data_IF_383579861133
#
_entry.id   IF_383579861133
#
_cell.length_a   1.000
_cell.length_b   1.000
_cell.length_c   1.000
_cell.angle_alpha   90.00
_cell.angle_beta   90.00
_cell.angle_gamma   90.00
#
_symmetry.space_group_name_H-M   'P 1'
#
loop_
_entity.id
_entity.type
_entity.pdbx_description
1 polymer ?
#
# COMPACT_ATOMS: atom_id res chain seq x y z
N UNK A 1 8.65 -51.80 -9.07
CA UNK A 1 8.14 -52.11 -8.14
C UNK A 1 7.52 -50.51 -7.52
N UNK A 2 6.43 -49.79 -7.84
CA UNK A 2 5.90 -48.82 -8.09
C UNK A 2 6.31 -48.04 -6.45
N UNK A 3 7.15 -46.86 -5.89
CA UNK A 3 6.84 -45.75 -4.92
C UNK A 3 5.59 -45.41 -5.12
N UNK A 4 4.56 -45.93 -4.32
CA UNK A 4 3.30 -45.42 -3.27
C UNK A 4 4.08 -44.21 -2.88
N UNK A 5 3.79 -42.69 -2.84
CA UNK A 5 3.57 -41.27 -2.49
C UNK A 5 2.66 -42.06 -1.34
N UNK A 6 2.95 -42.21 -0.25
CA UNK A 6 2.32 -42.49 1.00
C UNK A 6 1.55 -41.05 1.04
N UNK A 7 0.39 -40.42 0.78
CA UNK A 7 -0.27 -39.79 1.50
C UNK A 7 -0.14 -38.96 2.79
N UNK A 8 -0.01 -37.69 2.86
CA UNK A 8 0.48 -37.56 4.47
C UNK A 8 -0.95 -37.02 4.90
N UNK A 9 -0.74 -37.89 5.76
CA UNK A 9 -2.64 -38.33 6.61
C UNK A 9 -2.53 -36.95 7.46
N UNK A 10 -3.14 -35.88 7.99
CA UNK A 10 -3.42 -34.95 8.91
C UNK A 10 -2.52 -33.46 8.81
N UNK A 11 -2.69 -32.49 9.02
CA UNK A 11 -1.81 -31.67 9.13
C UNK A 11 -1.76 -31.32 10.78
N UNK A 12 -0.42 -31.15 10.96
CA UNK A 12 -0.25 -31.28 12.30
C UNK A 12 -0.69 -29.79 12.81
N UNK A 13 -0.27 -29.67 14.16
CA UNK A 13 -0.99 -28.17 14.84
C UNK A 13 0.37 -27.50 14.20
N UNK A 14 -0.66 -26.48 13.74
CA UNK A 14 0.80 -25.28 13.74
C UNK A 14 2.16 -24.44 14.58
N UNK A 15 3.25 -24.44 14.95
CA UNK A 15 3.63 -23.69 15.51
C UNK A 15 3.24 -22.37 15.61
N UNK A 16 3.38 -21.78 16.89
CA UNK A 16 2.53 -20.88 17.61
C UNK A 16 2.86 -19.48 16.67
N UNK A 17 2.28 -18.69 15.93
CA UNK A 17 2.86 -17.45 15.59
C UNK A 17 3.28 -15.99 16.28
N UNK A 18 4.34 -15.98 16.34
CA UNK A 18 5.07 -15.11 17.19
C UNK A 18 4.88 -13.34 17.06
N UNK A 19 4.55 -12.56 17.53
CA UNK A 19 4.64 -11.29 17.33
C UNK A 19 5.89 -10.54 17.09
N UNK A 20 6.01 -9.49 16.44
CA UNK A 20 7.51 -8.69 16.45
C UNK A 20 8.10 -7.75 17.62
N UNK A 21 8.35 -8.55 18.78
CA UNK A 21 7.96 -7.18 20.29
C UNK A 21 9.82 -6.87 20.08
N UNK A 22 10.64 -7.11 19.43
CA UNK A 22 11.96 -6.34 19.02
C UNK A 22 11.86 -5.20 18.58
N UNK A 23 11.43 -5.73 17.46
CA UNK A 23 11.46 -4.57 16.04
C UNK A 23 10.25 -3.34 16.70
N UNK A 24 9.06 -3.71 17.70
CA UNK A 24 8.41 -2.97 17.70
C UNK A 24 9.05 -2.04 18.78
N UNK A 25 9.82 -2.36 20.01
CA UNK A 25 10.47 -1.69 20.82
C UNK A 25 11.15 -0.70 20.22
N UNK A 26 11.98 -1.00 19.39
CA UNK A 26 13.04 -0.25 18.50
C UNK A 26 12.51 1.31 17.52
N UNK A 27 11.26 0.83 16.93
CA UNK A 27 10.49 1.82 16.52
C UNK A 27 10.23 2.60 17.35
N UNK A 28 9.65 1.92 18.55
CA UNK A 28 8.96 3.08 19.80
C UNK A 28 10.03 3.86 20.54
N UNK A 29 11.24 3.24 20.52
CA UNK A 29 12.19 3.94 20.86
C UNK A 29 12.97 5.15 19.99
N UNK A 30 12.94 4.78 18.56
CA UNK A 30 13.17 5.85 17.67
C UNK A 30 12.05 6.70 17.18
N UNK A 31 10.91 6.68 17.92
CA UNK A 31 9.91 8.36 17.78
C UNK A 31 9.65 8.91 18.53
N UNK A 32 10.02 7.80 20.10
CA UNK A 32 9.87 8.63 21.27
C UNK A 32 11.37 9.53 21.38
N UNK A 33 12.22 9.41 20.59
CA UNK A 33 13.51 9.78 20.37
C UNK A 33 13.26 11.26 19.71
N UNK A 34 12.53 11.22 18.68
CA UNK A 34 11.64 12.50 17.53
C UNK A 34 11.13 12.94 18.51
N UNK A 35 10.00 12.59 19.61
CA UNK A 35 9.24 13.44 19.89
C UNK A 35 10.02 14.02 21.37
N UNK A 36 10.96 13.43 21.83
CA UNK A 36 11.80 14.29 23.06
C UNK A 36 12.13 15.21 22.27
N UNK A 37 12.87 15.09 21.17
CA UNK A 37 14.02 16.28 20.56
C UNK A 37 12.86 17.41 20.70
N UNK A 38 11.90 17.26 19.60
CA UNK A 38 10.69 18.29 19.71
C UNK A 38 10.38 18.86 20.63
N UNK A 39 9.68 18.19 21.72
CA UNK A 39 10.19 18.75 23.21
C UNK A 39 10.89 19.69 23.73
N UNK A 40 12.25 19.12 23.25
CA UNK A 40 12.90 20.06 24.05
C UNK A 40 13.56 21.64 22.99
N UNK A 41 13.09 21.01 22.05
CA UNK A 41 13.18 22.43 20.83
C UNK A 41 12.02 23.50 21.58
N UNK A 42 10.80 22.90 21.24
CA UNK A 42 9.85 23.72 21.88
C UNK A 42 9.91 24.30 23.34
N UNK A 43 10.47 23.75 24.21
CA UNK A 43 10.73 24.24 25.70
C UNK A 43 11.95 25.39 25.20
N UNK A 44 13.02 25.63 24.90
CA UNK A 44 14.18 26.07 24.49
C UNK A 44 13.45 27.39 23.86
N UNK A 45 12.13 27.44 22.86
CA UNK A 45 12.09 28.44 22.15
C UNK A 45 10.45 28.81 23.06
N UNK A 46 10.39 28.18 23.40
CA UNK A 46 9.16 28.75 24.37
C UNK A 46 9.42 29.96 25.80
N UNK A 47 11.04 30.06 25.56
CA UNK A 47 10.97 31.25 26.38
C UNK A 47 11.38 32.42 26.04
N UNK A 48 12.00 32.51 24.23
CA UNK A 48 11.41 33.24 23.69
C UNK A 48 10.19 34.30 23.40
N UNK A 49 9.21 33.49 23.79
CA UNK A 49 7.53 34.37 23.66
C UNK A 49 7.72 34.86 24.57
N UNK A 50 7.84 34.65 26.20
CA UNK A 50 7.48 34.97 26.93
C UNK A 50 7.15 36.58 27.58
N UNK A 51 8.23 36.96 27.09
CA UNK A 51 8.46 38.91 26.63
C UNK A 51 7.15 39.71 25.81
N UNK A 52 6.99 38.84 25.28
CA UNK A 52 5.70 38.95 23.80
C UNK A 52 4.21 39.00 25.04
N UNK A 53 4.54 37.64 25.44
CA UNK A 53 2.88 37.81 26.55
C UNK A 53 2.72 38.93 27.90
N UNK A 54 2.59 39.94 27.46
CA UNK A 54 1.79 40.99 28.32
C UNK A 54 0.31 41.01 28.35
N UNK A 55 -0.51 41.45 29.29
CA UNK A 55 -1.46 41.66 29.81
C UNK A 55 -2.69 42.71 28.56
N UNK A 56 -1.57 43.60 28.25
CA UNK A 56 -1.79 45.28 27.71
C UNK A 56 -1.53 45.07 25.89
N UNK A 57 -1.14 43.80 25.36
CA UNK A 57 -1.08 43.83 24.45
C UNK A 57 -1.98 43.74 23.15
N UNK A 58 -2.31 45.08 22.22
CA UNK A 58 -2.88 45.12 21.07
C UNK A 58 -2.88 44.35 20.65
N UNK A 59 -4.28 43.55 20.37
CA UNK A 59 -4.72 41.82 19.65
C UNK A 59 -3.90 41.38 18.81
N UNK A 60 -3.32 42.64 17.90
CA UNK A 60 -3.26 42.32 16.35
C UNK A 60 -1.82 42.15 16.16
N UNK A 61 -0.65 43.49 17.28
CA UNK A 61 0.42 43.15 17.44
C UNK A 61 1.06 41.35 17.86
N UNK A 62 0.08 41.14 18.73
CA UNK A 62 0.89 39.67 19.60
C UNK A 62 0.55 38.90 18.78
N UNK A 63 -0.91 38.77 17.82
CA UNK A 63 -1.09 37.79 16.57
C UNK A 63 0.09 37.93 15.58
N UNK A 64 0.62 38.72 14.81
CA UNK A 64 1.73 38.73 14.31
C UNK A 64 3.12 38.54 14.56
N UNK A 65 3.48 38.42 16.01
CA UNK A 65 4.58 37.80 16.35
C UNK A 65 4.46 36.15 17.27
N UNK A 66 3.12 35.75 17.13
CA UNK A 66 3.26 34.75 17.76
C UNK A 66 3.06 33.62 16.47
N UNK A 67 2.69 33.86 15.38
CA UNK A 67 2.13 33.51 13.60
C UNK A 67 3.99 33.50 13.92
N UNK A 68 5.15 34.55 13.91
CA UNK A 68 6.18 34.25 13.05
C UNK A 68 7.03 33.27 13.75
N UNK A 69 6.94 33.75 15.28
CA UNK A 69 7.23 32.47 16.37
C UNK A 69 6.97 31.29 15.59
N UNK A 70 5.49 30.68 15.79
CA UNK A 70 4.95 29.54 15.10
C UNK A 70 5.89 29.15 14.26
N UNK A 71 6.08 29.59 12.78
CA UNK A 71 6.91 29.40 11.78
C UNK A 71 8.29 29.25 11.67
N UNK A 72 9.05 30.26 12.98
CA UNK A 72 10.56 29.76 13.11
C UNK A 72 10.58 28.72 14.20
N UNK A 73 9.23 28.30 15.06
CA UNK A 73 9.33 27.28 16.15
C UNK A 73 8.83 25.78 15.09
N UNK A 74 8.30 25.81 13.81
CA UNK A 74 8.18 24.95 12.82
C UNK A 74 9.42 24.40 11.87
N UNK A 75 9.58 25.31 11.54
CA UNK A 75 11.26 25.46 10.65
C UNK A 75 12.58 24.25 11.89
N UNK A 76 12.67 24.93 12.96
CA UNK A 76 13.65 24.35 14.02
C UNK A 76 13.54 22.71 14.50
N UNK A 77 12.01 22.44 14.29
CA UNK A 77 11.38 20.93 14.95
C UNK A 77 10.95 20.25 13.79
N UNK A 78 10.70 20.79 12.28
CA UNK A 78 10.54 19.82 10.68
C UNK A 78 12.08 19.31 10.74
N UNK A 79 13.46 19.88 11.19
CA UNK A 79 14.56 18.69 11.27
C UNK A 79 14.90 17.91 11.83
N UNK A 80 13.80 17.45 13.15
CA UNK A 80 14.01 16.48 13.48
C UNK A 80 13.06 15.20 12.54
N UNK A 81 12.82 15.19 11.54
CA UNK A 81 11.56 14.55 10.77
C UNK A 81 11.97 14.78 9.74
N UNK A 82 13.28 14.92 8.82
CA UNK A 82 14.39 15.11 7.73
C UNK A 82 13.40 13.34 6.77
N UNK A 83 13.11 14.08 5.83
CA UNK A 83 12.50 13.10 4.98
C UNK A 83 13.25 11.84 4.03
N UNK A 84 14.86 12.68 4.39
CA UNK A 84 15.72 10.97 3.57
C UNK A 84 16.06 10.34 5.15
N UNK A 85 16.17 10.77 6.21
CA UNK A 85 16.37 10.11 7.51
C UNK A 85 15.52 9.25 7.87
N UNK A 86 14.21 9.60 7.88
CA UNK A 86 12.83 9.13 8.01
C UNK A 86 12.72 7.86 7.12
N UNK A 87 12.68 8.28 5.86
CA UNK A 87 12.29 7.31 4.67
C UNK A 87 13.64 6.01 4.92
N UNK A 88 14.79 6.52 4.61
CA UNK A 88 15.73 5.32 5.72
C UNK A 88 15.35 4.71 6.57
N UNK A 89 15.11 5.10 7.76
CA UNK A 89 14.81 4.39 9.29
C UNK A 89 13.61 3.60 8.74
N UNK A 90 12.42 3.81 8.23
CA UNK A 90 10.63 3.41 7.77
C UNK A 90 11.44 2.25 7.02
N UNK A 91 12.21 2.48 5.93
CA UNK A 91 12.51 0.87 4.95
C UNK A 91 13.07 0.23 5.66
N UNK A 92 14.00 0.51 6.64
CA UNK A 92 14.82 -0.74 7.46
C UNK A 92 13.59 -1.29 8.55
N UNK A 93 12.87 -0.56 9.23
CA UNK A 93 12.20 -1.82 10.21
C UNK A 93 10.97 -2.10 9.46
N UNK A 94 10.41 -1.63 8.28
CA UNK A 94 9.90 -2.70 7.41
C UNK A 94 10.39 -3.60 6.74
N UNK A 95 11.46 -3.54 6.10
CA UNK A 95 12.11 -4.72 6.00
C UNK A 95 12.43 -6.32 7.07
N UNK A 96 12.58 -5.29 7.90
CA UNK A 96 13.09 -6.13 9.45
C UNK A 96 11.90 -6.84 10.09
N UNK A 97 10.60 -6.36 9.65
CA UNK A 97 8.90 -6.63 10.12
C UNK A 97 8.73 -7.89 9.04
N UNK A 98 8.80 -7.44 7.70
CA UNK A 98 8.82 -8.38 6.56
C UNK A 98 9.49 -9.56 6.56
N UNK A 99 10.47 -9.70 6.87
CA UNK A 99 11.66 -10.47 7.32
C UNK A 99 11.31 -11.69 8.33
N UNK A 100 10.86 -11.14 9.65
CA UNK A 100 10.64 -11.39 10.61
C UNK A 100 9.32 -12.40 10.10
N UNK A 101 8.53 -11.44 10.26
CA UNK A 101 6.98 -12.53 9.50
C UNK A 101 7.16 -13.26 9.06
N UNK A 102 7.98 -13.57 7.79
CA UNK A 102 8.21 -14.58 6.60
C UNK A 102 9.21 -15.76 6.98
N UNK A 103 9.81 -15.54 7.95
CA UNK A 103 10.13 -16.57 8.83
C UNK A 103 9.53 -17.55 9.92
N UNK A 104 8.72 -16.12 10.22
CA UNK A 104 7.70 -17.14 11.33
C UNK A 104 6.71 -17.74 10.28
N UNK A 105 5.64 -17.02 9.06
CA UNK A 105 5.11 -17.98 7.89
C UNK A 105 5.65 -19.29 7.26
N UNK A 106 7.27 -19.44 7.23
CA UNK A 106 8.01 -20.69 6.56
C UNK A 106 7.68 -21.64 7.60
N UNK A 107 8.29 -21.18 9.33
CA UNK A 107 8.51 -22.03 10.48
C UNK A 107 6.71 -22.93 10.02
N UNK A 108 5.71 -22.23 10.11
CA UNK A 108 4.70 -22.89 10.50
C UNK A 108 4.44 -23.62 8.95
N UNK A 109 4.51 -23.21 7.96
CA UNK A 109 4.46 -23.87 6.50
C UNK A 109 5.18 -25.28 6.83
N UNK A 110 6.82 -25.33 7.31
CA UNK A 110 7.39 -26.37 7.41
C UNK A 110 6.73 -27.02 8.92
N UNK A 111 6.37 -26.75 9.36
CA UNK A 111 5.25 -27.70 10.37
C UNK A 111 4.45 -28.62 10.11
N UNK A 112 3.23 -27.79 9.13
CA UNK A 112 2.17 -28.47 8.15
C UNK A 112 2.50 -28.93 7.15
N UNK A 113 2.76 -28.56 6.30
CA UNK A 113 3.43 -29.80 5.36
C UNK A 113 4.80 -30.32 5.16
N UNK A 114 5.90 -29.81 5.73
CA UNK A 114 7.30 -30.79 5.71
C UNK A 114 8.03 -29.87 4.42
N UNK A 115 7.57 -28.65 3.77
CA UNK A 115 8.02 -28.39 3.00
C UNK A 115 9.00 -26.89 2.87
N UNK A 116 10.26 -27.01 2.64
CA UNK A 116 10.63 -25.67 2.49
C UNK A 116 10.60 -24.30 1.39
N UNK A 117 9.67 -23.55 1.75
CA UNK A 117 9.42 -22.60 0.58
C UNK A 117 10.23 -21.92 0.53
N UNK A 118 11.12 -21.69 -0.76
CA UNK A 118 12.08 -20.71 -0.72
C UNK A 118 11.66 -19.27 -2.34
N UNK A 119 10.79 -18.62 -1.65
CA UNK A 119 10.15 -17.91 -2.84
C UNK A 119 10.49 -16.26 -2.86
N UNK A 120 11.04 -15.81 -3.22
CA UNK A 120 10.82 -13.88 -3.21
C UNK A 120 9.32 -14.03 -3.50
N UNK A 121 9.02 -12.75 -2.60
CA UNK A 121 7.88 -11.98 -2.48
C UNK A 121 7.54 -10.71 -3.33
N UNK A 122 7.43 -10.81 -4.37
CA UNK A 122 7.27 -9.30 -5.35
C UNK A 122 5.99 -9.14 -4.75
N UNK A 123 4.77 -10.10 -4.28
CA UNK A 123 3.80 -9.36 -4.52
C UNK A 123 3.32 -8.54 -3.38
N UNK A 124 4.00 -8.48 -2.41
CA UNK A 124 4.36 -7.92 -1.19
C UNK A 124 4.38 -6.55 -1.53
N UNK A 125 5.17 -6.02 -2.58
CA UNK A 125 6.08 -4.26 -3.14
C UNK A 125 4.96 -3.46 -2.69
N UNK A 126 3.56 -3.54 -3.10
CA UNK A 126 2.78 -2.51 -3.06
C UNK A 126 2.17 -2.26 -1.70
N UNK A 127 2.44 -3.60 -0.91
CA UNK A 127 2.01 -3.15 0.53
C UNK A 127 2.87 -2.49 1.69
N UNK A 128 3.98 -2.97 1.18
CA UNK A 128 5.27 -2.74 1.96
C UNK A 128 5.82 -1.12 1.38
N UNK A 129 5.46 -0.67 0.28
CA UNK A 129 5.10 0.92 -0.12
C UNK A 129 3.91 1.64 0.54
N UNK A 130 2.81 1.28 0.91
CA UNK A 130 2.08 1.79 1.45
C UNK A 130 2.09 1.95 2.97
N UNK A 131 2.86 0.73 3.79
CA UNK A 131 2.88 1.17 4.62
C UNK A 131 4.31 2.03 4.73
N UNK A 132 5.00 2.28 3.84
CA UNK A 132 5.89 3.46 4.24
C UNK A 132 5.44 4.35 3.85
N UNK A 133 4.83 4.71 3.14
CA UNK A 133 3.86 6.28 2.55
C UNK A 133 2.83 6.35 3.98
N UNK A 134 2.48 5.52 4.70
CA UNK A 134 1.39 6.20 6.01
C UNK A 134 2.51 6.37 7.28
N UNK A 135 3.38 5.95 7.58
CA UNK A 135 4.49 5.87 8.39
C UNK A 135 5.49 7.21 8.58
N UNK A 136 5.92 7.20 7.42
CA UNK A 136 6.26 8.85 6.95
C UNK A 136 5.54 9.94 7.49
N UNK A 137 3.92 9.73 6.61
CA UNK A 137 3.17 10.60 7.23
C UNK A 137 2.57 11.20 8.62
N UNK A 138 2.55 9.78 9.25
CA UNK A 138 2.41 9.73 10.50
C UNK A 138 3.34 10.33 11.73
N UNK A 139 4.29 10.06 10.87
CA UNK A 139 5.94 10.47 11.66
C UNK A 139 5.80 11.95 11.84
N UNK A 140 5.81 12.62 10.70
CA UNK A 140 5.49 14.04 9.69
C UNK A 140 4.50 15.01 10.57
N UNK A 141 3.86 14.07 11.05
CA UNK A 141 2.35 14.62 11.83
C UNK A 141 2.74 15.09 13.23
N UNK A 142 4.04 14.25 13.75
CA UNK A 142 3.90 14.74 15.29
C UNK A 142 4.49 15.98 15.33
N UNK A 143 5.28 16.75 14.80
CA UNK A 143 5.54 18.26 14.70
C UNK A 143 4.44 19.17 14.57
N UNK A 144 3.67 19.26 13.37
CA UNK A 144 2.69 19.64 13.12
C UNK A 144 1.59 19.50 13.87
N UNK A 145 1.62 18.23 14.28
CA UNK A 145 0.28 18.43 15.36
C UNK A 145 0.28 19.14 16.79
N UNK A 146 1.69 19.36 16.92
CA UNK A 146 2.16 19.46 18.18
C UNK A 146 2.39 21.24 18.43
N UNK A 147 2.68 21.87 17.01
CA UNK A 147 1.90 23.10 16.84
C UNK A 147 0.96 23.21 16.43
N UNK A 148 -0.19 22.88 16.28
CA UNK A 148 -1.60 23.23 16.14
C UNK A 148 -2.07 23.10 17.50
N UNK A 149 -1.70 22.04 18.01
CA UNK A 149 -2.39 22.42 19.57
C UNK A 149 -1.86 23.77 20.21
N UNK A 150 -0.47 24.00 20.38
CA UNK A 150 0.26 25.24 20.89
C UNK A 150 -0.52 26.36 20.16
N UNK A 151 -1.02 26.69 19.09
CA UNK A 151 -1.48 27.78 18.50
C UNK A 151 -2.52 27.74 18.75
N UNK A 152 -3.13 26.52 18.84
CA UNK A 152 -4.64 26.70 19.30
C UNK A 152 -4.85 27.00 20.91
N UNK A 153 -4.04 26.92 21.84
CA UNK A 153 -3.91 26.90 23.03
C UNK A 153 -3.17 28.62 23.50
N UNK A 154 -2.44 28.87 22.56
CA UNK A 154 -1.95 30.45 22.74
C UNK A 154 -3.13 30.87 22.44
N UNK A 155 -4.00 31.51 20.87
CA UNK A 155 -4.81 31.64 20.65
C UNK A 155 -6.48 31.99 22.15
N UNK A 156 -6.07 30.65 22.55
CA UNK A 156 -7.37 30.66 23.81
C UNK A 156 -7.02 31.58 24.92
N UNK A 157 -5.60 31.52 25.37
CA UNK A 157 -5.26 32.70 26.52
C UNK A 157 -5.33 33.74 25.98
N UNK A 158 -4.71 33.90 24.83
CA UNK A 158 -4.58 35.28 24.28
C UNK A 158 -6.41 36.22 24.42
N UNK A 159 -7.27 35.70 24.19
CA UNK A 159 -8.64 35.83 23.65
C UNK A 159 -9.80 35.56 25.29
N UNK A 160 -9.04 34.96 26.47
CA UNK A 160 -9.11 34.35 27.21
C UNK A 160 -8.79 35.02 28.52
N UNK A 161 -7.80 36.22 28.08
CA UNK A 161 -6.79 36.89 29.10
C UNK A 161 -6.20 35.99 30.08
N UNK A 162 -5.62 34.94 29.70
CA UNK A 162 -5.30 33.90 30.62
C UNK A 162 -3.43 34.67 31.13
N UNK A 163 -3.28 34.10 32.71
CA UNK A 163 -1.97 34.00 33.12
C UNK A 163 -0.62 33.16 32.06
N UNK A 164 0.28 33.85 32.31
CA UNK A 164 1.71 33.07 31.86
C UNK A 164 1.59 31.66 32.40
N UNK A 165 1.20 31.52 33.48
CA UNK A 165 1.69 30.11 34.59
C UNK A 165 0.61 29.34 33.77
N UNK A 166 -0.57 29.75 33.57
CA UNK A 166 -1.51 28.47 32.87
C UNK A 166 -1.21 28.23 31.73
N UNK A 167 -0.57 29.06 30.43
CA UNK A 167 -0.07 28.82 29.58
C UNK A 167 0.92 27.75 29.74
N UNK A 168 1.94 27.72 30.67
CA UNK A 168 3.10 27.10 30.98
C UNK A 168 2.72 25.78 31.20
N UNK A 169 1.41 25.61 32.10
CA UNK A 169 1.03 24.35 32.27
C UNK A 169 0.08 23.79 30.77
N UNK A 170 -0.13 24.38 30.46
CA UNK A 170 -0.94 23.78 29.16
C UNK A 170 0.16 23.26 28.20
N UNK A 171 1.27 23.83 28.07
CA UNK A 171 2.42 23.97 27.50
C UNK A 171 3.22 22.37 27.93
N UNK A 172 3.41 22.45 29.08
CA UNK A 172 3.88 20.93 29.60
C UNK A 172 3.19 19.89 29.37
N UNK A 173 1.59 20.20 29.53
CA UNK A 173 0.39 18.87 29.16
C UNK A 173 0.48 18.71 27.66
N UNK A 174 0.55 19.52 27.01
CA UNK A 174 0.62 18.87 25.41
C UNK A 174 1.44 18.02 25.38
N UNK A 175 3.40 18.72 25.91
CA UNK A 175 4.47 18.05 25.03
C UNK A 175 4.52 17.03 25.82
N UNK A 176 3.98 16.61 27.27
CA UNK A 176 3.92 15.38 27.91
C UNK A 176 3.19 14.34 27.03
N UNK A 177 2.13 14.55 25.80
CA UNK A 177 1.17 13.92 25.23
C UNK A 177 2.15 13.21 23.94
N UNK A 178 3.25 14.03 23.75
CA UNK A 178 3.76 13.44 22.27
C UNK A 178 4.91 12.34 22.18
N UNK A 179 5.17 11.96 23.46
CA UNK A 179 5.97 10.72 23.63
C UNK A 179 4.64 9.71 23.81
N UNK A 180 3.55 9.79 24.00
CA UNK A 180 2.31 8.65 23.69
C UNK A 180 1.92 8.48 22.71
N UNK A 181 1.66 9.83 21.82
CA UNK A 181 1.44 9.58 20.64
C UNK A 181 2.62 9.00 19.84
N UNK A 182 3.75 9.17 19.91
CA UNK A 182 4.64 8.71 19.54
C UNK A 182 4.97 7.23 19.74
N UNK A 183 4.46 6.64 21.11
CA UNK A 183 4.54 5.30 21.32
C UNK A 183 3.68 4.85 20.55
N UNK A 184 2.06 4.90 20.29
CA UNK A 184 0.76 4.48 20.11
C UNK A 184 0.96 5.00 18.80
N UNK A 185 1.57 5.35 17.72
CA UNK A 185 1.70 5.38 16.48
C UNK A 185 2.58 3.81 16.09
N UNK A 186 4.11 3.96 16.87
CA UNK A 186 5.13 3.00 16.41
C UNK A 186 4.59 1.62 16.64
N UNK A 187 3.22 1.31 17.74
CA UNK A 187 3.07 -0.03 18.53
C UNK A 187 1.78 -0.44 17.43
N UNK A 188 1.08 0.36 17.04
CA UNK A 188 -0.27 0.25 15.91
C UNK A 188 0.13 -0.05 14.45
N UNK A 189 1.29 0.96 14.13
CA UNK A 189 1.97 0.81 12.81
C UNK A 189 2.42 -1.18 12.65
N UNK A 190 3.64 -1.28 13.88
CA UNK A 190 3.69 -2.41 13.52
C UNK A 190 2.99 -3.47 13.81
N UNK A 191 2.36 -3.88 14.69
CA UNK A 191 0.56 -4.65 14.78
C UNK A 191 -0.24 -4.55 13.19
N UNK A 192 -0.75 -3.58 12.93
CA UNK A 192 -0.74 -3.62 11.40
C UNK A 192 -0.16 -3.81 10.37
N UNK A 193 1.23 -3.42 10.39
CA UNK A 193 1.78 -4.09 9.44
C UNK A 193 1.80 -5.76 9.28
N UNK A 194 2.75 -6.22 10.33
CA UNK A 194 2.18 -7.63 10.97
C UNK A 194 1.37 -8.43 10.17
N UNK A 195 -0.27 -7.98 10.94
CA UNK A 195 -1.42 -8.40 9.84
C UNK A 195 -1.62 -8.31 8.98
N UNK A 196 -1.10 -7.30 8.45
CA UNK A 196 -1.40 -7.17 6.79
C UNK A 196 -0.72 -7.62 5.92
N UNK A 197 0.88 -8.39 6.48
CA UNK A 197 1.85 -9.43 6.02
C UNK A 197 1.62 -10.78 5.74
N UNK A 198 0.50 -10.97 7.21
CA UNK A 198 0.17 -12.33 7.64
C UNK A 198 -1.17 -12.48 6.83
N UNK A 199 -1.95 -11.38 6.23
CA UNK A 199 -2.92 -11.74 5.49
C UNK A 199 -2.89 -12.33 4.30
N UNK A 200 -1.95 -11.22 3.58
CA UNK A 200 -1.38 -11.64 1.94
C UNK A 200 -0.80 -13.00 1.99
N UNK A 201 0.11 -13.01 2.79
CA UNK A 201 0.73 -14.80 2.84
C UNK A 201 0.04 -15.56 3.07
N UNK A 202 -0.68 -15.51 4.00
CA UNK A 202 -1.76 -16.72 4.11
C UNK A 202 -3.06 -16.63 2.52
N UNK A 203 -3.70 -15.79 2.31
CA UNK A 203 -4.30 -15.77 1.44
C UNK A 203 -3.62 -16.21 0.13
N UNK A 204 -2.12 -16.03 -0.38
CA UNK A 204 -1.44 -16.45 -1.40
C UNK A 204 -1.26 -17.52 -1.95
N UNK A 205 -1.68 -18.43 -0.35
CA UNK A 205 -1.38 -20.45 -0.93
C UNK A 205 -2.72 -20.51 -0.25
N UNK A 206 -3.53 -20.09 -0.72
CA UNK A 206 -5.27 -20.49 -0.51
C UNK A 206 -6.03 -20.55 0.58
N UNK A 207 -5.31 -20.44 1.92
CA UNK A 207 -6.07 -20.34 3.24
C UNK A 207 -7.35 -19.19 2.93
N UNK A 208 -8.63 -19.63 3.29
CA UNK A 208 -9.51 -18.74 2.93
C UNK A 208 -9.87 -18.52 4.35
N UNK A 209 -10.13 -18.92 6.02
CA UNK A 209 -9.88 -18.82 6.85
C UNK A 209 -9.08 -19.31 7.74
N UNK A 210 -9.64 -18.24 8.96
CA UNK A 210 -8.61 -18.87 10.30
C UNK A 210 -9.44 -18.73 11.40
N UNK A 211 -8.21 -19.08 12.59
CA UNK A 211 -8.88 -18.81 14.32
C UNK A 211 -8.50 -17.75 14.69
N UNK A 212 -8.84 -17.13 15.46
CA UNK A 212 -8.45 -16.04 16.19
C UNK A 212 -7.65 -16.40 17.17
N UNK A 213 -6.56 -15.72 17.46
CA UNK A 213 -6.11 -16.16 18.56
C UNK A 213 -5.73 -14.77 19.44
N UNK A 214 -5.65 -14.42 20.45
CA UNK A 214 -5.74 -13.13 21.39
C UNK A 214 -4.08 -13.23 22.10
N UNK A 215 -3.69 -12.45 22.95
CA UNK A 215 -2.48 -12.36 23.67
C UNK A 215 -3.07 -12.94 25.09
N UNK A 216 -4.35 -12.69 25.07
CA UNK A 216 -5.27 -12.99 26.60
C UNK A 216 -4.66 -12.79 28.06
N UNK A 217 -4.22 -11.28 27.76
CA UNK A 217 -3.75 -10.25 28.68
C UNK A 217 -4.62 -9.20 29.36
N UNK A 218 -4.16 -8.61 30.28
CA UNK A 218 -5.09 -7.32 30.82
C UNK A 218 -5.37 -6.27 29.79
N UNK A 219 -4.35 -6.29 28.37
CA UNK A 219 -4.57 -5.93 27.62
C UNK A 219 -5.69 -5.61 26.49
N UNK A 220 -5.96 -6.63 26.80
CA UNK A 220 -6.77 -7.12 25.52
C UNK A 220 -8.40 -6.91 25.61
N UNK A 221 -8.93 -6.32 24.50
CA UNK A 221 -10.12 -6.34 24.73
C UNK A 221 -11.47 -7.15 24.81
N UNK A 222 -12.43 -7.44 25.85
CA UNK A 222 -13.39 -8.10 26.03
C UNK A 222 -13.83 -9.13 25.11
N UNK A 223 -14.02 -8.44 23.92
CA UNK A 223 -14.63 -8.92 22.59
C UNK A 223 -13.73 -9.55 22.09
N UNK A 224 -12.50 -9.43 21.88
CA UNK A 224 -11.08 -9.71 21.27
C UNK A 224 -11.03 -11.20 22.04
N UNK A 225 -11.53 -11.37 23.59
CA UNK A 225 -11.02 -12.66 24.58
C UNK A 225 -12.12 -13.51 23.82
N UNK A 226 -13.48 -13.14 23.64
CA UNK A 226 -14.46 -13.61 23.22
C UNK A 226 -14.29 -13.90 22.20
N UNK A 227 -13.42 -13.92 21.05
CA UNK A 227 -13.12 -14.27 19.84
C UNK A 227 -12.12 -15.34 19.90
N UNK A 228 -11.20 -15.76 20.55
CA UNK A 228 -10.21 -17.00 20.98
C UNK A 228 -10.67 -17.52 20.74
N UNK A 229 -10.39 -18.68 19.91
CA UNK A 229 -10.42 -20.11 19.32
C UNK A 229 -11.51 -20.15 18.48
N UNK A 230 -12.08 -18.81 17.83
CA UNK A 230 -12.82 -19.33 16.98
C UNK A 230 -12.73 -18.73 15.59
N UNK A 231 -13.42 -19.40 14.42
CA UNK A 231 -13.02 -19.09 12.99
C UNK A 231 -13.41 -18.11 12.48
N UNK A 232 -12.74 -17.54 11.84
CA UNK A 232 -13.14 -16.23 10.54
C UNK A 232 -12.92 -16.64 9.47
N UNK A 233 -13.49 -16.14 8.56
CA UNK A 233 -13.29 -16.12 6.91
C UNK A 233 -12.14 -14.57 6.32
N UNK A 234 -11.44 -14.91 5.38
CA UNK A 234 -10.66 -13.48 5.45
C UNK A 234 -11.58 -12.78 4.61
N UNK A 235 -12.59 -13.04 3.94
CA UNK A 235 -13.69 -12.24 3.08
C UNK A 235 -14.87 -11.76 4.18
N UNK A 236 -14.76 -11.96 5.19
CA UNK A 236 -16.01 -11.41 6.26
C UNK A 236 -15.39 -11.36 7.20
N UNK A 237 -14.76 -10.44 7.03
CA UNK A 237 -13.93 -9.30 8.92
C UNK A 237 -15.20 -9.24 9.60
N UNK A 238 -14.76 -8.78 11.31
CA UNK A 238 -16.09 -8.72 12.08
C UNK A 238 -15.69 -7.45 12.15
N UNK A 239 -16.72 -6.94 12.71
CA UNK A 239 -16.73 -5.23 12.79
C UNK A 239 -15.54 -3.94 13.06
N UNK A 240 -14.97 -4.63 13.87
CA UNK A 240 -13.81 -3.74 14.20
C UNK A 240 -12.56 -4.54 13.12
N UNK A 241 -12.59 -5.08 12.75
CA UNK A 241 -11.27 -5.64 10.91
C UNK A 241 -10.96 -7.37 11.89
N UNK A 242 -10.00 -7.56 11.18
CA UNK A 242 -9.51 -8.71 11.49
C UNK A 242 -7.99 -8.69 12.37
N UNK A 243 -7.29 -9.84 13.09
CA UNK A 243 -6.44 -9.77 14.32
C UNK A 243 -5.18 -8.76 13.90
N UNK A 244 -5.23 -7.59 14.61
CA UNK A 244 -3.59 -7.03 14.19
C UNK A 244 -4.33 -5.88 13.52
N UNK A 245 -5.48 -5.42 12.72
CA UNK A 245 -5.79 -4.39 12.28
C UNK A 245 -6.34 -3.20 12.86
N UNK A 246 -7.03 -4.02 14.37
CA UNK A 246 -7.85 -2.18 15.40
C UNK A 246 -6.25 -1.83 16.12
N UNK A 247 -6.69 -0.68 16.45
CA UNK A 247 -6.04 0.17 16.98
C UNK A 247 -5.20 -0.77 18.35
N UNK A 248 -3.70 -1.10 18.32
CA UNK A 248 -2.61 -1.44 19.24
C UNK A 248 -3.49 -2.58 19.18
N UNK A 249 -3.58 -3.66 18.64
CA UNK A 249 -3.80 -4.54 18.52
C UNK A 249 -3.08 -5.81 18.69
N UNK A 250 -3.14 -6.80 19.23
CA UNK A 250 -1.55 -7.37 19.26
C UNK A 250 -2.17 -9.04 18.89
N UNK A 251 -3.79 -9.52 18.85
CA UNK A 251 -4.16 -10.81 18.10
C UNK A 251 -4.02 -10.53 16.57
N UNK A 252 -3.31 -12.39 16.76
CA UNK A 252 -2.63 -12.65 15.41
C UNK A 252 -3.87 -13.74 14.39
N UNK A 253 -3.75 -14.08 13.36
CA UNK A 253 -4.76 -15.13 12.34
C UNK A 253 -3.59 -16.33 12.54
N UNK A 254 -4.17 -17.36 13.42
CA UNK A 254 -3.84 -19.02 12.67
C UNK A 254 -4.43 -19.34 11.76
N UNK A 255 -3.48 -19.34 10.43
CA UNK A 255 -4.22 -19.68 9.37
C UNK A 255 -4.76 -21.29 9.44
N UNK A 256 -6.16 -21.84 8.66
CA UNK A 256 -7.03 -23.02 8.84
C UNK A 256 -6.54 -23.51 7.36
N UNK A 257 -5.29 -24.72 7.44
CA UNK A 257 -4.55 -24.59 6.03
C UNK A 257 -5.07 -25.49 5.47
N UNK A 258 -5.64 -25.02 4.24
CA UNK A 258 -6.33 -26.42 2.90
C UNK A 258 -5.13 -27.54 3.39
N UNK A 259 -6.09 -28.63 2.30
CA UNK A 259 -5.17 -29.99 2.19
C UNK A 259 -3.91 -29.72 1.47
N UNK A 260 -2.70 -30.48 1.23
CA UNK A 260 -1.77 -29.96 0.90
C UNK A 260 -1.71 -30.27 -0.81
N UNK A 261 -2.57 -30.54 -1.29
CA UNK A 261 -3.13 -31.11 -2.80
C UNK A 261 -3.77 -29.25 -3.16
N UNK A 262 -4.44 -28.94 -2.37
CA UNK A 262 -5.40 -27.55 -2.74
C UNK A 262 -4.17 -26.35 -2.57
N UNK A 263 -3.02 -26.36 -2.78
CA UNK A 263 -1.96 -25.38 -2.31
C UNK A 263 -2.04 -25.05 -3.49
N UNK A 264 -2.10 -23.87 -3.76
CA UNK A 264 -1.81 -23.06 -5.28
C UNK A 264 -2.42 -23.52 -6.48
N UNK A 265 -3.79 -24.43 -6.06
CA UNK A 265 -4.66 -24.60 -7.15
C UNK A 265 -5.80 -23.42 -7.20
N UNK A 266 -5.25 -23.00 -8.74
CA UNK A 266 -6.57 -21.85 -9.48
C UNK A 266 -7.60 -21.31 -8.65
N UNK A 267 -8.35 -22.52 -7.92
CA UNK A 267 -9.63 -21.67 -7.66
C UNK A 267 -9.95 -20.74 -6.13
N UNK A 268 -8.76 -20.51 -5.97
CA UNK A 268 -8.75 -19.30 -5.19
C UNK A 268 -8.51 -17.79 -5.85
N UNK A 269 -9.24 -16.62 -6.24
CA UNK A 269 -9.29 -15.51 -6.68
C UNK A 269 -7.89 -14.64 -6.25
N UNK A 270 -7.65 -13.93 -7.01
CA UNK A 270 -6.12 -12.99 -6.71
C UNK A 270 -7.12 -11.63 -5.95
N UNK A 271 -6.93 -11.64 -4.61
CA UNK A 271 -7.47 -10.62 -3.97
C UNK A 271 -6.61 -9.06 -4.12
N UNK A 272 -7.54 -8.27 -4.63
CA UNK A 272 -6.97 -7.05 -4.86
C UNK A 272 -7.43 -6.43 -3.59
N UNK A 273 -6.79 -4.99 -2.81
CA UNK A 273 -6.88 -5.01 -1.64
C UNK A 273 -7.69 -3.82 -1.44
N UNK A 274 -8.58 -3.31 -2.48
CA UNK A 274 -9.74 -2.59 -2.56
C UNK A 274 -11.10 -3.02 -3.54
N UNK A 275 -12.19 -3.40 -2.74
CA UNK A 275 -13.73 -3.01 -3.48
C UNK A 275 -14.52 -3.40 -1.96
N UNK A 276 -14.97 -2.08 -1.52
CA UNK A 276 -16.51 -2.23 -1.40
C UNK A 276 -16.79 -0.81 -2.43
N UNK A 277 -17.29 -1.25 -4.02
CA UNK A 277 -18.56 -0.28 -4.90
C UNK A 277 -18.57 -1.35 -6.13
N UNK A 278 -19.61 -1.82 -6.28
CA UNK A 278 -19.72 -2.32 -7.53
C UNK A 278 -19.26 -1.78 -9.04
N UNK A 279 -18.28 -2.30 -8.95
CA UNK A 279 -17.79 -1.78 -10.32
C UNK A 279 -17.16 -2.98 -11.51
N UNK A 280 -17.78 -2.66 -12.64
CA UNK A 280 -17.14 -3.89 -13.62
C UNK A 280 -15.56 -3.99 -13.53
N UNK A 281 -15.04 -4.02 -12.60
CA UNK A 281 -13.71 -4.17 -12.44
C UNK A 281 -13.17 -5.57 -12.35
N UNK A 282 -12.84 -6.15 -12.94
CA UNK A 282 -12.06 -7.56 -13.07
C UNK A 282 -10.51 -7.64 -13.15
N UNK A 283 -9.91 -8.77 -12.81
CA UNK A 283 -8.52 -9.27 -13.02
C UNK A 283 -8.32 -9.30 -14.77
N UNK A 284 -7.75 -8.95 -15.08
CA UNK A 284 -6.93 -9.30 -16.66
C UNK A 284 -7.77 -10.75 -17.56
N UNK A 285 -7.37 -11.95 -16.68
CA UNK A 285 -7.17 -12.97 -16.87
C UNK A 285 -8.97 -13.02 -16.81
N UNK A 286 -9.84 -12.79 -16.13
CA UNK A 286 -11.13 -12.76 -16.00
C UNK A 286 -11.79 -12.01 -16.64
N UNK A 287 -11.38 -10.65 -17.56
CA UNK A 287 -12.13 -9.76 -17.57
C UNK A 287 -11.55 -10.48 -19.84
N UNK A 288 -10.47 -11.14 -20.17
CA UNK A 288 -10.59 -11.71 -20.99
C UNK A 288 -12.14 -13.57 -21.31
N UNK A 289 -11.54 -14.10 -20.10
CA UNK A 289 -12.64 -14.91 -20.43
C UNK A 289 -13.91 -14.18 -20.38
N UNK A 290 -14.53 -13.66 -19.86
CA UNK A 290 -15.55 -13.00 -19.80
C UNK A 290 -15.92 -12.43 -21.04
N UNK A 291 -14.99 -11.44 -21.86
CA UNK A 291 -14.98 -10.72 -23.02
C UNK A 291 -15.08 -11.72 -24.28
N UNK A 292 -15.05 -13.12 -23.96
CA UNK A 292 -15.48 -14.59 -24.89
C UNK A 292 -16.99 -14.30 -24.96
N UNK A 293 -17.21 -14.29 -23.57
CA UNK A 293 -18.63 -15.61 -23.17
C UNK A 293 -20.27 -14.41 -23.65
N UNK A 294 -19.99 -13.34 -23.97
CA UNK A 294 -20.81 -12.38 -24.48
C UNK A 294 -21.79 -11.37 -23.93
N UNK A 295 -21.18 -11.08 -22.64
CA UNK A 295 -21.62 -10.64 -21.38
C UNK A 295 -21.23 -9.04 -21.77
N UNK A 296 -21.90 -8.27 -22.57
CA UNK A 296 -21.95 -6.99 -22.69
C UNK A 296 -20.51 -6.01 -22.67
N UNK A 297 -20.57 -4.49 -22.20
CA UNK A 297 -19.27 -4.13 -22.59
C UNK A 297 -19.28 -3.12 -20.94
N UNK A 298 -19.49 -3.76 -20.11
CA UNK A 298 -19.55 -3.21 -18.79
C UNK A 298 -18.30 -3.18 -17.60
N UNK A 299 -17.52 -4.57 -17.75
CA UNK A 299 -16.03 -4.85 -17.49
C UNK A 299 -14.79 -4.25 -18.12
N UNK A 300 -13.90 -3.77 -17.01
CA UNK A 300 -12.52 -3.65 -17.54
C UNK A 300 -11.46 -3.90 -16.60
N UNK A 301 -10.50 -3.87 -16.78
CA UNK A 301 -9.33 -4.36 -15.63
C UNK A 301 -8.18 -3.20 -16.03
N UNK A 302 -8.16 -2.92 -14.95
CA UNK A 302 -6.59 -1.93 -14.42
C UNK A 302 -5.27 -2.90 -14.26
N UNK A 303 -4.35 -2.58 -14.71
CA UNK A 303 -3.41 -3.87 -15.01
C UNK A 303 -2.19 -3.00 -15.06
N UNK A 304 -1.87 -1.76 -14.55
CA UNK A 304 -0.58 -1.41 -14.15
C UNK A 304 -0.68 0.19 -13.64
N UNK A 305 0.35 0.79 -13.08
CA UNK A 305 0.48 2.22 -13.13
C UNK A 305 1.23 2.90 -14.30
N UNK A 306 0.74 4.16 -14.40
CA UNK A 306 1.38 4.80 -15.54
C UNK A 306 3.20 5.40 -14.94
N UNK A 307 4.14 4.91 -15.32
CA UNK A 307 5.66 5.43 -15.26
C UNK A 307 5.61 6.51 -15.75
N UNK A 308 6.93 6.56 -14.99
CA UNK A 308 7.48 8.26 -15.25
C UNK A 308 8.20 8.79 -16.59
N UNK A 309 8.30 7.75 -17.22
CA UNK A 309 8.52 7.92 -19.14
C UNK A 309 7.39 8.30 -19.55
N UNK A 310 6.38 7.59 -19.53
CA UNK A 310 5.16 8.11 -20.00
C UNK A 310 4.42 9.13 -19.42
N UNK A 311 4.40 9.73 -17.80
CA UNK A 311 4.32 11.13 -17.54
C UNK A 311 5.33 12.22 -18.20
N UNK A 312 6.38 12.26 -18.63
CA UNK A 312 7.06 13.55 -19.18
C UNK A 312 7.01 13.21 -20.45
N UNK A 313 6.46 12.19 -21.19
CA UNK A 313 6.54 12.47 -22.46
C UNK A 313 4.82 12.92 -23.12
N UNK A 314 4.04 12.65 -21.99
CA UNK A 314 2.55 12.97 -21.92
C UNK A 314 2.55 14.47 -21.66
N UNK A 315 3.28 14.98 -20.65
CA UNK A 315 3.68 16.02 -20.30
C UNK A 315 4.14 16.95 -21.64
N UNK A 316 5.02 16.54 -22.43
CA UNK A 316 5.56 17.29 -23.42
C UNK A 316 5.07 17.51 -24.59
N UNK A 317 3.92 16.20 -25.14
CA UNK A 317 3.04 16.25 -26.55
C UNK A 317 1.94 16.92 -26.50
N UNK A 318 0.94 16.79 -25.17
CA UNK A 318 -0.16 16.81 -25.00
C UNK A 318 -0.24 18.34 -23.99
N UNK A 319 0.25 18.54 -23.29
CA UNK A 319 0.69 19.53 -21.95
C UNK A 319 -0.23 18.85 -20.40
N UNK A 320 -0.28 17.33 -20.54
CA UNK A 320 -1.31 16.68 -19.62
C UNK A 320 -0.43 15.99 -18.16
N UNK A 321 -0.25 16.44 -17.25
CA UNK A 321 0.33 15.61 -15.89
C UNK A 321 -0.63 14.34 -15.88
N UNK A 322 -0.26 13.26 -16.26
CA UNK A 322 -1.18 11.84 -15.82
C UNK A 322 -0.57 11.08 -14.89
N UNK A 323 0.56 12.01 -13.89
CA UNK A 323 0.71 11.11 -12.80
C UNK A 323 0.11 10.74 -11.92
N UNK A 324 0.33 9.41 -11.37
CA UNK A 324 -0.72 8.49 -10.22
C UNK A 324 -2.11 7.90 -11.37
N UNK A 325 -2.17 8.14 -12.57
CA UNK A 325 -3.28 7.20 -12.95
C UNK A 325 -2.46 5.66 -14.05
N UNK A 326 -3.68 5.36 -14.15
CA UNK A 326 -3.08 3.89 -14.48
C UNK A 326 -3.83 3.11 -16.10
N UNK A 327 -2.96 2.61 -16.34
CA UNK A 327 -3.21 1.55 -17.42
C UNK A 327 -4.78 0.51 -17.33
N UNK A 328 -5.14 0.43 -18.49
CA UNK A 328 -6.59 -0.27 -18.43
C UNK A 328 -6.59 -0.94 -19.54
N UNK A 329 -7.99 -1.82 -19.78
CA UNK A 329 -8.13 -2.88 -21.00
C UNK A 329 -9.73 -2.62 -20.36
N UNK A 330 -10.74 -2.64 -21.69
CA UNK A 330 -12.07 -3.16 -21.40
C UNK A 330 -12.48 -4.38 -22.52
N UNK A 331 -13.44 -4.96 -22.34
CA UNK A 331 -13.98 -6.52 -22.59
C UNK A 331 -13.66 -5.87 -24.62
N UNK A 332 -14.29 -4.88 -25.06
CA UNK A 332 -14.52 -4.02 -26.29
C UNK A 332 -13.32 -4.17 -26.83
N UNK A 333 -12.08 -3.42 -26.27
CA UNK A 333 -10.25 -4.04 -27.28
C UNK A 333 -9.96 -5.45 -27.25
N UNK A 334 -10.34 -6.32 -25.97
CA UNK A 334 -10.32 -7.66 -25.99
C UNK A 334 -10.78 -7.95 -27.17
N UNK A 335 -11.99 -8.06 -27.21
CA UNK A 335 -12.44 -8.78 -28.45
C UNK A 335 -12.26 -7.88 -29.73
N UNK A 336 -11.24 -6.88 -29.98
CA UNK A 336 -11.53 -6.17 -31.17
C UNK A 336 -9.68 -6.67 -31.43
N UNK A 337 -9.27 -6.66 -29.84
CA UNK A 337 -7.37 -7.24 -30.65
C UNK A 337 -7.68 -8.89 -31.22
N UNK A 338 -8.49 -9.71 -30.77
CA UNK A 338 -9.05 -11.08 -31.05
C UNK A 338 -9.18 -10.82 -32.32
N UNK A 339 -10.17 -9.83 -32.83
CA UNK A 339 -11.16 -10.07 -34.07
C UNK A 339 -10.03 -9.42 -35.34
N UNK A 340 -9.06 -8.54 -34.84
CA UNK A 340 -8.05 -7.98 -35.77
C UNK A 340 -6.90 -8.82 -35.94
N UNK A 341 -6.41 -9.12 -34.71
CA UNK A 341 -5.13 -9.86 -34.59
C UNK A 341 -4.77 -11.56 -34.17
N UNK A 342 -6.26 -11.69 -33.59
CA UNK A 342 -5.92 -13.45 -33.19
C UNK A 342 -5.96 -14.65 -34.51
N UNK A 343 -6.18 -14.15 -35.63
CA UNK A 343 -6.24 -15.05 -36.80
C UNK A 343 -4.74 -14.71 -37.09
N UNK A 344 -3.73 -16.18 -37.11
CA UNK A 344 -2.56 -16.82 -37.35
C UNK A 344 -2.87 -16.33 -39.14
N UNK A 345 -3.21 -16.98 -40.23
CA UNK A 345 -2.91 -16.98 -41.22
C UNK A 345 -3.18 -15.73 -42.03
N UNK A 346 -4.01 -14.94 -41.48
CA UNK A 346 -4.27 -13.43 -41.53
C UNK A 346 -3.35 -12.58 -41.38
N UNK A 347 -2.56 -12.74 -39.85
CA UNK A 347 -1.12 -11.69 -39.81
C UNK A 347 -0.06 -12.45 -40.01
N UNK A 348 0.08 -13.99 -40.49
CA UNK A 348 1.28 -14.13 -41.29
C UNK A 348 1.68 -13.47 -42.70
N UNK A 349 0.44 -13.07 -43.37
CA UNK A 349 0.41 -12.14 -44.66
C UNK A 349 1.25 -10.64 -44.25
N UNK A 350 1.13 -10.30 -43.52
CA UNK A 350 1.52 -9.50 -42.91
C UNK A 350 3.14 -8.97 -41.82
N UNK A 351 3.16 -10.27 -42.28
CA UNK A 351 4.60 -10.47 -41.08
C UNK A 351 4.45 -10.63 -39.34
N UNK A 352 3.52 -11.16 -39.19
CA UNK A 352 3.12 -10.79 -37.80
C UNK A 352 2.60 -12.32 -37.16
N UNK A 353 2.52 -12.33 -36.18
CA UNK A 353 1.67 -13.56 -35.78
C UNK A 353 0.42 -13.48 -34.97
N UNK A 354 -0.31 -14.43 -34.72
CA UNK A 354 -1.80 -14.07 -34.16
C UNK A 354 -0.90 -13.66 -32.39
N UNK A 355 -2.20 -12.76 -32.04
CA UNK A 355 -1.98 -12.58 -30.59
C UNK A 355 -3.07 -13.97 -29.96
N UNK A 356 -2.42 -14.21 -28.63
CA UNK A 356 -3.04 -15.02 -27.96
C UNK A 356 -3.34 -14.53 -26.14
N UNK A 357 -4.00 -15.03 -26.00
CA UNK A 357 -4.60 -15.15 -24.59
C UNK A 357 -3.13 -14.83 -23.57
N UNK A 358 -2.14 -15.79 -23.38
CA UNK A 358 -0.54 -15.34 -23.00
C UNK A 358 -0.60 -14.28 -23.48
N UNK A 359 -0.10 -13.59 -24.49
CA UNK A 359 -0.22 -11.98 -24.89
C UNK A 359 -0.74 -11.01 -24.29
N UNK A 360 -1.86 -11.15 -24.37
CA UNK A 360 -2.83 -9.98 -23.72
C UNK A 360 -2.35 -9.91 -22.12
N UNK A 361 -2.03 -11.09 -21.38
CA UNK A 361 -1.93 -11.56 -20.06
C UNK A 361 -0.24 -10.67 -19.75
N UNK A 362 0.25 -10.61 -20.88
CA UNK A 362 1.63 -9.82 -20.40
C UNK A 362 1.56 -8.65 -20.55
N UNK A 363 0.42 -7.36 -20.83
CA UNK A 363 0.11 -6.22 -20.66
C UNK A 363 1.11 -5.32 -19.71
N UNK A 364 0.65 -6.19 -18.45
CA UNK A 364 1.71 -5.39 -16.95
C UNK A 364 3.50 -5.64 -17.30
N UNK A 365 3.16 -6.55 -17.86
CA UNK A 365 5.57 -6.59 -18.01
C UNK A 365 5.52 -5.46 -19.58
N UNK A 366 4.81 -5.66 -20.41
CA UNK A 366 4.58 -4.32 -21.56
C UNK A 366 4.61 -2.65 -20.52
N UNK A 367 4.04 -2.16 -20.29
CA UNK A 367 3.46 -1.01 -19.64
C UNK A 367 4.66 -0.84 -18.59
N UNK A 368 5.40 -2.06 -17.69
CA UNK A 368 6.09 -1.79 -16.68
C UNK A 368 7.47 -1.64 -16.99
N UNK A 369 7.89 -2.04 -18.15
CA UNK A 369 8.95 -2.35 -19.00
C UNK A 369 9.32 -2.34 -20.64
N UNK A 370 8.65 -1.72 -21.11
CA UNK A 370 8.79 -1.12 -22.74
C UNK A 370 9.98 -0.55 -22.52
N UNK A 371 10.58 -0.93 -24.10
CA UNK A 371 11.32 -0.43 -24.91
C UNK A 371 11.53 0.62 -25.45
N UNK A 372 10.24 1.25 -25.97
CA UNK A 372 10.08 2.42 -26.36
C UNK A 372 8.62 2.73 -26.35
N UNK A 373 8.50 4.34 -26.52
CA UNK A 373 7.22 4.69 -26.43
C UNK A 373 7.42 5.86 -27.03
N UNK A 374 6.06 6.19 -27.90
CA UNK A 374 5.83 7.28 -28.67
C UNK A 374 4.30 8.21 -28.71
N UNK A 375 4.61 9.30 -28.82
CA UNK A 375 3.23 9.77 -29.07
C UNK A 375 2.73 9.52 -30.18
N UNK A 376 1.43 9.46 -30.74
CA UNK A 376 1.14 8.86 -31.88
C UNK A 376 0.02 9.23 -33.15
N UNK A 377 -0.40 10.94 -32.59
CA UNK A 377 -1.12 12.26 -32.26
C UNK A 377 -2.51 11.45 -31.75
N UNK A 378 -3.54 12.01 -32.31
CA UNK A 378 -5.32 12.18 -31.69
C UNK A 378 -5.90 10.97 -32.64
N UNK A 379 -6.92 10.10 -32.26
CA UNK A 379 -7.82 9.08 -32.59
C UNK A 379 -8.41 9.49 -33.42
N UNK A 380 -9.46 8.77 -34.41
CA UNK A 380 -10.78 9.35 -34.67
C UNK A 380 -11.98 9.66 -33.99
N UNK A 381 -12.02 9.30 -32.88
CA UNK A 381 -12.47 9.57 -31.49
C UNK A 381 -12.19 10.75 -30.46
N UNK A 382 -11.01 11.76 -31.20
CA UNK A 382 -10.81 12.60 -30.40
C UNK A 382 -9.62 12.41 -29.19
N UNK A 383 -9.45 11.16 -28.88
CA UNK A 383 -8.85 10.73 -27.98
C UNK A 383 -7.04 10.56 -28.16
N UNK A 384 -6.13 11.42 -27.50
CA UNK A 384 -4.53 11.23 -27.50
C UNK A 384 -4.04 9.87 -27.44
N UNK A 385 -3.13 9.10 -28.71
CA UNK A 385 -2.38 8.10 -28.31
C UNK A 385 -1.54 7.94 -27.90
N UNK A 386 -1.03 7.00 -27.71
CA UNK A 386 0.52 6.63 -27.69
C UNK A 386 0.59 4.91 -27.77
N UNK A 387 1.78 5.22 -28.58
CA UNK A 387 2.15 3.39 -29.06
C UNK A 387 3.47 2.62 -28.15
N UNK A 388 3.18 2.00 -27.36
CA UNK A 388 4.18 1.16 -26.82
C UNK A 388 5.07 0.11 -27.25
N UNK A 389 6.17 0.16 -27.15
CA UNK A 389 6.80 -1.22 -28.00
C UNK A 389 8.24 -2.37 -27.28
N UNK A 390 7.77 -3.22 -27.15
CA UNK A 390 8.53 -4.26 -26.38
C UNK A 390 8.69 -5.66 -26.98
N UNK A 391 10.14 -5.88 -27.02
CA UNK A 391 10.64 -7.29 -27.69
C UNK A 391 10.71 -7.97 -26.10
N UNK A 392 9.73 -9.56 -26.50
CA UNK A 392 9.50 -10.78 -25.92
C UNK A 392 10.16 -11.56 -26.93
N UNK A 393 11.00 -12.00 -27.49
CA UNK A 393 11.12 -13.02 -28.37
C UNK A 393 10.82 -12.28 -29.81
N UNK A 394 9.45 -12.06 -29.69
CA UNK A 394 9.09 -11.04 -31.23
C UNK A 394 8.89 -9.50 -30.54
N UNK A 395 8.29 -8.81 -31.50
CA UNK A 395 8.12 -7.26 -31.31
C UNK A 395 6.84 -7.21 -30.71
N UNK A 396 6.25 -6.80 -29.74
CA UNK A 396 4.95 -6.54 -29.30
C UNK A 396 4.72 -4.67 -29.70
N UNK A 397 3.92 -4.64 -30.28
CA UNK A 397 3.78 -3.40 -30.26
C UNK A 397 1.79 -3.10 -29.70
N UNK A 398 1.79 -1.58 -28.85
CA UNK A 398 0.29 -1.71 -27.65
C UNK A 398 -0.10 0.17 -28.32
N UNK A 399 -0.77 0.29 -28.35
CA UNK A 399 -1.79 1.20 -28.52
C UNK A 399 -2.57 1.73 -27.55
N UNK A 400 -2.42 2.50 -26.47
CA UNK A 400 -2.90 3.29 -25.86
C UNK A 400 -3.52 4.97 -25.74
N UNK A 401 -5.17 4.98 -24.90
CA UNK A 401 -5.83 6.45 -25.58
C UNK A 401 -5.88 6.59 -24.18
N UNK A 402 -5.66 7.84 -24.02
CA UNK A 402 -5.75 8.65 -23.14
C UNK A 402 -7.46 9.19 -22.31
N UNK A 403 -7.81 8.03 -21.44
CA UNK A 403 -9.02 8.38 -21.22
C UNK A 403 -9.32 9.62 -20.11
N UNK A 404 -9.38 10.72 -20.24
CA UNK A 404 -9.04 12.07 -19.20
C UNK A 404 -10.03 12.00 -18.13
N UNK A 405 -11.70 11.73 -18.70
CA UNK A 405 -12.92 11.11 -17.68
C UNK A 405 -12.09 10.57 -16.41
N UNK A 406 -12.08 9.49 -16.90
CA UNK A 406 -11.60 8.25 -15.89
C UNK A 406 -10.15 8.10 -15.19
N UNK A 407 -9.12 9.18 -15.66
CA UNK A 407 -7.76 9.19 -15.27
C UNK A 407 -6.74 7.48 -15.20
N UNK A 408 -7.20 7.63 -16.81
CA UNK A 408 -6.75 6.40 -17.51
C UNK A 408 -6.12 6.48 -18.68
N UNK A 409 -5.15 5.52 -19.09
CA UNK A 409 -4.39 5.16 -20.41
C UNK A 409 -4.82 3.76 -20.56
N UNK A 410 -6.15 3.54 -21.49
CA UNK A 410 -6.77 2.67 -22.59
C UNK A 410 -5.85 1.90 -23.64
N UNK A 411 -5.77 0.25 -23.28
CA UNK A 411 -5.36 0.14 -24.32
C UNK A 411 -6.70 -0.22 -25.31
N UNK A 412 -6.06 0.20 -26.87
CA UNK A 412 -7.02 0.50 -27.63
C UNK A 412 -6.88 -0.71 -28.80
N UNK A 413 -5.91 -1.03 -29.10
CA UNK A 413 -5.11 -2.74 -29.57
C UNK A 413 -3.53 -3.07 -29.77
N UNK A 414 -3.48 -3.86 -30.26
CA UNK A 414 -2.15 -4.62 -29.66
C UNK A 414 -1.91 -5.47 -30.80
N UNK A 415 -0.44 -5.59 -31.29
CA UNK A 415 -0.10 -6.76 -32.58
C UNK A 415 1.22 -7.27 -32.17
N UNK A 416 1.62 -8.49 -33.09
CA UNK A 416 2.81 -8.88 -32.93
C UNK A 416 3.51 -9.03 -34.00
N UNK A 417 4.90 -8.66 -34.38
CA UNK A 417 5.28 -8.84 -35.56
C UNK A 417 6.68 -9.69 -35.23
N UNK A 418 6.92 -10.41 -36.28
CA UNK A 418 7.84 -12.05 -35.89
C UNK A 418 9.18 -11.33 -36.67
N UNK A 419 10.01 -11.00 -35.38
CA UNK A 419 11.47 -10.92 -35.81
C UNK A 419 11.97 -11.57 -36.67
N UNK A 420 12.84 -11.16 -37.47
CA UNK A 420 13.40 -11.74 -38.92
C UNK A 420 14.56 -12.27 -38.09
N UNK A 421 15.06 -13.73 -37.50
CA UNK A 421 15.98 -14.60 -37.41
C UNK A 421 17.03 -14.20 -38.14
N UNK A 422 17.89 -13.85 -37.55
CA UNK A 422 19.09 -13.12 -38.64
C UNK A 422 20.21 -14.33 -39.26
#
# INVERSE_FOLDING_TARGET
MTMMLKSIKKNRKPKAWLFPHAIEREYVGYLRGVARNINTMVNQKFVEIRPHFKANIRQDSFSDTLERWLIELLQAVLIFVDEKEITQFVRGYIHQTANFNGKQFHKVLKSVYSVDVFTTEPWLDDALKIAEWENIRLIKSLPTQTLEKLRSRFTQAVRGGWRWESVVDDVKSILNTNEKRATLIARDQIGKLNSHLTKLRQQNIGVKSYIWRGMLDERERAHHVDREGKQFDWDNPPDDGHPGEPILCRCYAEAVFPEFEDLGRDDAEPIDPISTIKTGKMNLDELFDNSLSGGGNKSFSNFGSVGPALVTLAKESIGLDISGWQHSIDESSIRHILKQHGNEKAENKRGQRAVTKADILMLPQIVSSFDSIDYTGTSDAGSETFLLRKEIGDEIFCVQEVRKRHKKIAVKTMWIRKKKKP
#
